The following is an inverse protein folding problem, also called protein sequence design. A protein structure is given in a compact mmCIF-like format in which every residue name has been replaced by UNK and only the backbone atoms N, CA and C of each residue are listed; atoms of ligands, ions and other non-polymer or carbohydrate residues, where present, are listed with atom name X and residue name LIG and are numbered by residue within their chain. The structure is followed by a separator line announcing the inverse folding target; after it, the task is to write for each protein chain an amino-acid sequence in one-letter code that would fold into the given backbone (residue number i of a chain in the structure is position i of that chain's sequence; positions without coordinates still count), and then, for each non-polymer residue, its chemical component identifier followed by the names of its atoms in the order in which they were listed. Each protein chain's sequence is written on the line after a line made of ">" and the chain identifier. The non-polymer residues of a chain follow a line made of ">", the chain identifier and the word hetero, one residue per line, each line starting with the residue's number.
data_IF_953597172362
#
_entry.id   IF_953597172362
#
_cell.length_a   1.000
_cell.length_b   1.000
_cell.length_c   1.000
_cell.angle_alpha   90.00
_cell.angle_beta   90.00
_cell.angle_gamma   90.00
#
_symmetry.space_group_name_H-M   'P 1'
#
loop_
_entity.id
_entity.type
_entity.pdbx_description
1 polymer ?
#
# COMPACT_ATOMS: atom_id res chain seq x y z
N UNK A 1 -16.39 8.27 24.01
CA UNK A 1 -17.00 7.68 22.45
C UNK A 1 -15.82 6.63 22.29
N UNK A 2 -15.76 5.21 22.10
CA UNK A 2 -15.21 4.69 21.86
C UNK A 2 -14.68 4.26 20.71
N UNK A 3 -13.93 5.35 20.65
CA UNK A 3 -13.73 4.86 18.40
C UNK A 3 -12.65 3.97 18.53
N UNK A 4 -13.42 2.92 17.51
CA UNK A 4 -12.41 1.61 17.26
C UNK A 4 -11.52 2.36 16.32
N UNK A 5 -10.09 1.81 16.39
CA UNK A 5 -9.03 2.32 15.93
C UNK A 5 -9.33 1.37 14.24
N UNK A 6 -8.92 1.84 13.68
CA UNK A 6 -8.54 1.50 11.87
C UNK A 6 -7.72 0.66 11.51
N UNK A 7 -7.37 -0.39 11.10
CA UNK A 7 -6.35 -0.52 10.26
C UNK A 7 -6.51 -0.43 8.79
N UNK A 8 -5.09 0.40 8.19
CA UNK A 8 -5.12 1.08 6.36
C UNK A 8 -4.05 0.08 5.56
N UNK A 9 -4.96 -0.50 4.69
CA UNK A 9 -3.63 -1.05 3.80
C UNK A 9 -3.42 -0.36 2.94
N UNK A 10 -1.97 0.19 2.57
CA UNK A 10 -1.54 1.65 1.91
C UNK A 10 -0.81 0.09 0.81
N UNK A 11 -0.86 0.25 -0.85
CA UNK A 11 -0.11 -0.05 -1.80
C UNK A 11 0.33 1.05 -2.33
N UNK A 12 1.68 1.14 -2.21
CA UNK A 12 2.37 1.73 -3.67
C UNK A 12 3.62 3.18 -2.91
N UNK A 13 3.35 2.62 -1.18
CA UNK A 13 3.86 3.76 -0.47
C UNK A 13 5.01 4.29 -0.82
N UNK A 14 5.63 4.00 -1.90
CA UNK A 14 7.22 4.69 -2.29
C UNK A 14 7.04 5.59 -3.26
N UNK A 15 5.60 5.68 -4.03
CA UNK A 15 5.75 6.18 -5.00
C UNK A 15 5.15 7.49 -3.99
N UNK A 16 5.22 8.87 -4.90
CA UNK A 16 4.97 10.24 -4.25
C UNK A 16 3.79 10.23 -3.68
N UNK A 17 2.34 10.06 -4.53
CA UNK A 17 1.36 9.67 -4.27
C UNK A 17 0.66 9.30 -2.67
N UNK A 18 1.66 8.10 -2.84
CA UNK A 18 1.50 6.81 -1.75
C UNK A 18 2.14 7.08 -0.32
N UNK A 19 3.30 8.18 -0.38
CA UNK A 19 4.02 8.97 0.55
C UNK A 19 3.85 9.74 1.10
N UNK A 20 2.66 11.03 0.40
CA UNK A 20 2.01 11.43 0.84
C UNK A 20 0.47 11.42 1.64
N UNK A 21 -0.09 10.35 1.42
CA UNK A 21 -1.17 9.16 1.81
C UNK A 21 -0.61 8.90 3.03
N UNK A 22 0.26 8.16 3.01
CA UNK A 22 1.24 7.53 4.64
C UNK A 22 1.42 8.55 5.35
N UNK A 23 1.95 9.39 5.10
CA UNK A 23 2.11 10.77 6.05
C UNK A 23 1.22 11.10 6.61
N UNK A 24 -0.33 11.45 6.11
CA UNK A 24 -1.57 11.43 6.77
C UNK A 24 -2.06 10.58 7.34
N UNK A 25 -2.00 9.41 7.43
CA UNK A 25 -2.64 8.59 7.59
C UNK A 25 -1.85 8.12 9.55
N UNK A 26 -0.27 8.67 9.39
CA UNK A 26 0.72 8.19 10.22
C UNK A 26 -0.22 9.05 11.27
N UNK A 27 -0.26 10.43 10.80
CA UNK A 27 -1.11 11.73 11.94
C UNK A 27 -2.24 11.73 12.27
N UNK A 28 -3.11 10.83 11.34
CA UNK A 28 -4.46 10.17 11.97
C UNK A 28 -4.53 9.42 12.86
N UNK A 29 -5.15 10.12 14.01
CA UNK A 29 -5.47 9.43 15.23
C UNK A 29 -6.59 7.78 14.85
N UNK A 30 -7.15 7.94 13.67
CA UNK A 30 -8.33 6.90 13.75
C UNK A 30 -7.64 5.76 13.35
N UNK A 31 -6.42 5.41 12.79
CA UNK A 31 -5.73 4.65 12.48
C UNK A 31 -4.18 3.73 13.74
N UNK A 32 -4.62 2.98 13.99
CA UNK A 32 -3.64 2.09 14.78
C UNK A 32 -2.75 1.29 14.20
N UNK A 33 -2.68 0.88 12.72
CA UNK A 33 -2.05 0.11 12.06
C UNK A 33 -2.20 0.53 10.48
N UNK A 34 -1.37 0.66 10.23
CA UNK A 34 -1.21 0.84 8.33
C UNK A 34 0.24 -0.22 7.87
N UNK A 35 -0.91 -1.14 7.28
CA UNK A 35 -0.33 -2.44 6.03
C UNK A 35 0.64 -1.73 4.81
N UNK A 36 1.80 -2.05 4.98
CA UNK A 36 2.22 -1.26 3.59
C UNK A 36 2.78 -2.76 2.89
N UNK A 37 2.28 -2.94 1.68
CA UNK A 37 2.45 -3.59 0.60
C UNK A 37 3.38 -3.21 -0.47
N UNK A 38 4.71 -3.31 -0.47
CA UNK A 38 5.55 -3.01 -1.59
C UNK A 38 6.70 -3.67 -1.89
N UNK A 39 7.23 -3.80 -3.35
CA UNK A 39 8.96 -4.34 -3.67
C UNK A 39 9.81 -3.92 -2.66
N UNK A 40 9.49 -3.01 -2.07
CA UNK A 40 10.86 -2.36 -1.32
C UNK A 40 10.14 -1.80 -0.24
N UNK A 41 10.69 -1.78 0.88
CA UNK A 41 10.83 -1.07 2.04
C UNK A 41 10.64 0.15 1.74
N UNK A 42 9.58 1.15 2.92
CA UNK A 42 9.27 2.64 2.89
C UNK A 42 10.69 3.44 3.36
N UNK A 43 11.39 2.85 4.31
CA UNK A 43 12.29 3.13 5.15
C UNK A 43 11.71 3.92 6.52
N UNK A 44 10.51 3.92 6.50
CA UNK A 44 10.20 4.56 7.36
C UNK A 44 10.16 3.63 8.51
N UNK A 45 10.55 3.82 9.98
CA UNK A 45 10.66 3.42 11.21
C UNK A 45 9.35 4.46 11.82
N UNK A 46 8.13 3.23 12.45
CA UNK A 46 6.94 3.90 13.15
C UNK A 46 6.37 2.72 13.40
N UNK A 47 5.78 2.95 14.65
CA UNK A 47 5.05 1.59 15.32
C UNK A 47 3.67 1.25 14.86
N UNK A 48 3.19 2.43 14.23
CA UNK A 48 1.96 2.13 12.96
C UNK A 48 2.05 1.37 11.97
N UNK A 49 3.46 1.01 11.39
CA UNK A 49 4.05 0.58 10.65
C UNK A 49 3.77 -0.70 10.40
N UNK A 50 3.32 -1.58 9.44
CA UNK A 50 3.77 -3.17 9.39
C UNK A 50 3.90 -3.54 7.52
N UNK A 51 5.21 -3.59 7.44
CA UNK A 51 5.69 -3.74 6.23
C UNK A 51 5.67 -5.43 5.64
N UNK A 52 5.45 -5.34 4.89
CA UNK A 52 4.77 -6.76 3.89
C UNK A 52 5.58 -6.38 2.69
N UNK A 53 6.73 -7.03 2.42
CA UNK A 53 7.50 -6.94 1.45
C UNK A 53 7.21 -8.55 0.54
N UNK A 54 7.49 -8.07 -0.82
CA UNK A 54 6.97 -8.87 -1.73
C UNK A 54 6.43 -8.55 -3.22
N UNK A 55 6.14 -9.14 -4.39
CA UNK A 55 5.38 -8.75 -5.34
C UNK A 55 4.09 -9.03 -5.18
N UNK A 56 3.62 -7.55 -5.37
CA UNK A 56 2.84 -6.83 -5.51
C UNK A 56 1.44 -7.68 -6.43
N UNK A 57 1.86 -7.80 -7.43
CA UNK A 57 1.29 -8.66 -8.43
C UNK A 57 0.96 -9.95 -8.15
N UNK A 58 1.46 -10.64 -6.66
CA UNK A 58 0.58 -11.96 -6.92
C UNK A 58 -0.08 -11.89 -4.99
N UNK A 59 -0.86 -11.23 -4.96
CA UNK A 59 -1.55 -10.65 -3.97
C UNK A 59 -2.25 -12.33 -3.07
N UNK A 60 -1.91 -13.12 -3.59
CA UNK A 60 -2.02 -14.19 -3.41
C UNK A 60 -1.53 -14.54 -1.85
N UNK A 61 -0.23 -14.42 -1.85
CA UNK A 61 0.74 -14.59 -1.11
C UNK A 61 0.44 -13.93 0.43
N UNK A 62 0.07 -13.04 0.39
CA UNK A 62 -0.05 -12.05 1.23
C UNK A 62 -1.77 -12.21 1.54
N UNK A 63 -2.44 -13.48 1.23
CA UNK A 63 -4.26 -13.70 1.60
C UNK A 63 -4.39 -13.24 2.79
N UNK A 64 -3.70 -13.90 3.72
CA UNK A 64 -3.60 -13.90 5.43
C UNK A 64 -3.43 -12.49 5.91
N UNK A 65 -2.58 -11.76 5.06
CA UNK A 65 -1.93 -10.44 6.13
C UNK A 65 -2.93 -9.15 5.22
N UNK A 66 -3.77 -9.47 4.02
CA UNK A 66 -4.32 -8.57 2.88
C UNK A 66 -5.56 -8.13 3.97
N UNK A 67 -5.60 -7.53 5.21
CA UNK A 67 -6.97 -8.02 5.85
C UNK A 67 -6.83 -6.39 6.55
N UNK A 68 -7.63 -5.03 6.56
CA UNK A 68 -8.02 -4.31 7.04
C UNK A 68 -9.26 -3.56 6.74
N UNK A 69 -9.58 -2.51 7.20
CA UNK A 69 -10.84 -1.70 7.41
C UNK A 69 -10.64 -0.74 6.07
N UNK A 70 -9.76 -0.43 5.50
CA UNK A 70 -9.73 0.76 4.43
C UNK A 70 -8.34 0.02 3.44
N UNK A 71 -8.60 0.03 2.14
CA UNK A 71 -7.53 0.22 1.18
C UNK A 71 -7.08 1.37 0.49
N UNK A 72 -6.13 1.88 0.76
CA UNK A 72 -5.52 3.12 -0.31
C UNK A 72 -4.66 2.07 -1.57
N UNK A 73 -5.24 2.27 -2.78
CA UNK A 73 -4.56 2.33 -3.96
C UNK A 73 -3.68 3.40 -4.45
N UNK A 74 -2.25 3.16 -4.22
CA UNK A 74 -1.58 4.66 -4.93
C UNK A 74 -0.41 3.80 -5.72
N UNK A 75 -0.91 2.68 -6.74
CA UNK A 75 0.07 2.26 -7.49
C UNK A 75 -0.23 2.45 -8.71
N UNK A 76 0.82 2.54 -9.05
CA UNK A 76 1.00 3.67 -10.81
C UNK A 76 2.18 3.39 -11.28
N UNK A 77 2.25 3.29 -12.69
CA UNK A 77 3.67 3.32 -12.87
C UNK A 77 3.75 4.78 -13.93
N UNK A 78 4.87 4.89 -14.68
CA UNK A 78 4.56 6.37 -15.05
C UNK A 78 5.40 4.90 -16.70
N UNK A 79 4.84 5.89 -17.78
CA UNK A 79 5.11 5.27 -19.11
C UNK A 79 7.01 5.40 -19.63
N UNK A 80 7.44 6.17 -18.55
CA UNK A 80 8.93 6.29 -18.78
C UNK A 80 9.81 4.91 -17.98
N UNK A 81 9.15 4.47 -17.06
CA UNK A 81 9.28 3.75 -16.26
C UNK A 81 8.86 2.29 -16.72
N UNK A 82 8.35 2.04 -17.92
CA UNK A 82 7.83 1.11 -17.70
C UNK A 82 7.68 0.23 -19.42
N UNK A 83 9.11 0.08 -20.29
CA UNK A 83 8.60 -0.02 -21.33
C UNK A 83 8.04 -1.04 -22.20
N UNK A 84 7.34 -2.19 -21.23
CA UNK A 84 6.77 -3.32 -21.55
C UNK A 84 5.13 -2.82 -21.41
N UNK A 85 4.33 -2.73 -22.46
CA UNK A 85 3.01 -2.03 -22.56
C UNK A 85 2.12 -3.37 -21.54
N UNK A 86 2.89 -5.21 -21.62
CA UNK A 86 1.71 -5.69 -21.08
C UNK A 86 2.15 -5.88 -19.40
N UNK A 87 3.27 -5.31 -18.96
CA UNK A 87 3.44 -5.09 -17.33
C UNK A 87 2.79 -4.00 -17.25
N UNK A 88 2.97 -2.83 -17.47
CA UNK A 88 1.95 -1.46 -17.21
C UNK A 88 0.64 -1.91 -17.31
N UNK A 89 0.00 -2.80 -17.91
CA UNK A 89 -1.28 -3.45 -18.23
C UNK A 89 -1.45 -3.97 -16.98
N UNK A 90 -0.91 -4.77 -16.37
CA UNK A 90 -1.17 -5.82 -15.31
C UNK A 90 -0.44 -5.27 -13.96
N UNK A 91 -0.06 -3.66 -14.27
CA UNK A 91 -0.03 -3.07 -12.74
C UNK A 91 -1.16 -1.96 -12.68
N UNK A 92 -1.71 -1.55 -13.90
CA UNK A 92 -2.69 -0.48 -13.61
C UNK A 92 -4.13 -1.28 -13.53
N UNK A 93 -4.16 -2.00 -14.42
CA UNK A 93 -5.53 -3.49 -14.52
C UNK A 93 -5.44 -4.58 -13.80
N UNK A 94 -4.56 -4.94 -13.20
CA UNK A 94 -4.33 -6.03 -12.32
C UNK A 94 -4.07 -6.17 -10.60
N UNK A 95 -4.86 -5.19 -10.13
CA UNK A 95 -4.72 -5.27 -8.50
C UNK A 95 -6.57 -5.17 -8.56
N UNK A 96 -6.77 -6.39 -8.26
CA UNK A 96 -8.10 -6.81 -8.20
C UNK A 96 -8.22 -5.35 -6.89
N UNK A 97 -9.19 -4.72 -6.63
CA UNK A 97 -10.18 -3.73 -5.65
C UNK A 97 -11.49 -4.53 -5.54
#
# INVERSE_FOLDING_TARGET
>A
MNTQKKTAILLGATGLTGNLVLQLLLKDSRYEKIKLFSRSSSGIVNPKIEEHLGDIVNLDVFKNDFNGDEVFCCIGTTKAKTRDKELYKKIDFGIPV
#
